data_IF_208606516896
#
_entry.id   IF_208606516896
#
_cell.length_a   1.000
_cell.length_b   1.000
_cell.length_c   1.000
_cell.angle_alpha   90.00
_cell.angle_beta   90.00
_cell.angle_gamma   90.00
#
_symmetry.space_group_name_H-M   'P 1'
#
loop_
_entity.id
_entity.type
_entity.pdbx_description
1 polymer ?
#
# COMPACT_ATOMS: atom_id res chain seq x y z
N UNK A 1 -18.73 -5.10 -5.80
CA UNK A 1 -17.33 -4.58 -6.28
C UNK A 1 -16.97 -4.28 -4.52
N UNK A 2 -15.94 -4.83 -3.91
CA UNK A 2 -16.03 -4.15 -2.63
C UNK A 2 -14.99 -2.89 -2.54
N UNK A 3 -15.62 -1.87 -2.27
CA UNK A 3 -15.48 -0.33 -1.96
C UNK A 3 -14.19 -0.52 -1.08
N UNK A 4 -13.04 -0.06 -2.46
CA UNK A 4 -11.89 0.62 -1.36
C UNK A 4 -11.54 1.57 -0.84
N UNK A 5 -11.03 1.82 0.52
CA UNK A 5 -10.95 2.87 0.93
C UNK A 5 -9.26 2.87 1.05
N UNK A 6 -9.16 4.51 0.92
CA UNK A 6 -7.89 5.31 0.75
C UNK A 6 -7.32 5.87 1.47
N UNK A 7 -6.49 5.45 2.29
CA UNK A 7 -5.99 6.88 3.02
C UNK A 7 -4.62 7.38 2.76
N UNK A 8 -4.78 8.64 3.28
CA UNK A 8 -3.49 9.36 2.88
C UNK A 8 -3.28 10.25 3.94
N UNK A 9 -2.07 9.74 3.98
CA UNK A 9 -0.98 10.52 5.48
C UNK A 9 0.40 10.89 4.28
N UNK A 10 0.36 11.79 3.83
CA UNK A 10 0.59 12.62 3.10
C UNK A 10 0.63 14.22 3.03
N UNK A 11 1.70 15.13 3.55
CA UNK A 11 1.51 16.60 4.12
C UNK A 11 2.03 17.72 3.09
N UNK A 12 1.64 18.45 3.70
CA UNK A 12 1.77 19.59 2.71
C UNK A 12 1.37 19.97 1.64
N UNK A 13 1.91 20.26 0.36
CA UNK A 13 1.71 20.68 -0.83
C UNK A 13 1.08 19.46 -1.76
N UNK A 14 1.90 18.32 -1.55
CA UNK A 14 1.65 17.27 -2.24
C UNK A 14 0.65 16.53 -1.23
N UNK A 15 0.59 16.60 -0.27
CA UNK A 15 -0.71 15.62 0.14
C UNK A 15 -2.34 16.13 -0.03
N UNK A 16 -2.05 17.88 -0.58
CA UNK A 16 -3.60 18.81 -0.90
C UNK A 16 -3.36 18.12 -2.25
N UNK A 17 -2.21 17.94 -3.17
CA UNK A 17 -2.51 17.80 -5.16
C UNK A 17 -2.73 16.22 -4.42
N UNK A 18 -2.09 15.48 -4.25
CA UNK A 18 -2.67 14.13 -4.52
C UNK A 18 -3.72 13.84 -3.45
N UNK A 19 -4.66 13.93 -2.59
CA UNK A 19 -6.20 14.55 -1.97
C UNK A 19 -6.73 14.81 -3.15
N UNK A 20 -6.78 16.26 -3.70
CA UNK A 20 -7.70 16.44 -4.64
C UNK A 20 -7.83 15.24 -5.45
N UNK A 21 -7.01 15.15 -6.45
CA UNK A 21 -7.20 14.29 -7.47
C UNK A 21 -7.72 12.84 -7.41
N UNK A 22 -7.13 12.20 -5.87
CA UNK A 22 -8.38 10.85 -5.56
C UNK A 22 -9.35 11.07 -5.30
N UNK A 23 -9.81 12.14 -4.95
CA UNK A 23 -11.25 13.19 -4.11
C UNK A 23 -11.72 13.18 -5.48
N UNK A 24 -11.60 13.62 -6.83
CA UNK A 24 -11.99 13.29 -8.13
C UNK A 24 -12.35 12.11 -8.47
N UNK A 25 -11.47 11.02 -8.27
CA UNK A 25 -11.66 9.78 -8.86
C UNK A 25 -12.91 8.83 -7.90
N UNK A 26 -12.49 8.87 -6.53
CA UNK A 26 -13.02 8.14 -5.48
C UNK A 26 -13.84 8.55 -4.52
N UNK A 27 -13.88 10.28 -4.65
CA UNK A 27 -14.72 10.61 -3.78
C UNK A 27 -14.31 10.13 -2.25
N UNK A 28 -15.86 9.97 -1.58
CA UNK A 28 -15.78 9.18 -0.38
C UNK A 28 -15.03 8.28 0.38
N UNK A 29 -14.63 7.57 -0.69
CA UNK A 29 -13.43 6.56 -0.34
C UNK A 29 -12.07 6.80 0.22
N UNK A 30 -11.73 8.14 0.03
CA UNK A 30 -10.61 8.73 0.23
C UNK A 30 -10.86 9.48 1.51
N UNK A 31 -9.54 9.15 2.29
CA UNK A 31 -9.82 9.63 3.75
C UNK A 31 -8.09 10.18 4.26
N UNK A 32 -8.17 11.23 5.12
CA UNK A 32 -7.13 11.64 5.09
C UNK A 32 -6.99 11.36 6.86
N UNK A 33 -5.69 11.16 7.05
CA UNK A 33 -5.50 10.87 8.43
C UNK A 33 -5.18 11.52 8.87
N UNK A 34 -5.88 11.91 9.97
CA UNK A 34 -5.94 13.21 11.04
C UNK A 34 -4.58 12.73 11.88
N UNK A 35 -4.00 14.17 11.75
CA UNK A 35 -2.88 14.67 12.45
C UNK A 35 -2.37 13.88 13.86
N UNK A 36 -0.91 13.16 14.53
CA UNK A 36 -1.18 12.42 15.67
C UNK A 36 -1.86 11.38 15.80
N UNK A 37 -2.33 11.12 14.99
CA UNK A 37 -3.28 9.62 15.39
C UNK A 37 -2.34 8.43 14.54
N UNK A 38 -2.03 7.08 15.45
CA UNK A 38 -1.72 6.38 14.73
C UNK A 38 -1.67 5.69 13.73
N UNK A 39 -1.16 5.49 12.63
CA UNK A 39 -1.10 4.91 11.37
C UNK A 39 -2.11 3.42 11.67
N UNK A 40 -2.01 2.63 12.92
CA UNK A 40 -2.16 1.10 13.19
C UNK A 40 -3.67 1.44 13.54
N UNK A 41 -4.17 2.73 14.27
CA UNK A 41 -5.30 2.58 14.38
C UNK A 41 -6.53 3.11 13.36
N UNK A 42 -5.88 3.86 12.21
CA UNK A 42 -6.90 4.27 11.24
C UNK A 42 -6.91 3.50 10.19
N UNK A 43 -5.76 2.49 9.83
CA UNK A 43 -5.50 1.50 8.27
C UNK A 43 -6.39 0.14 8.88
N UNK A 44 -7.76 -0.15 9.92
CA UNK A 44 -8.47 -0.74 9.81
C UNK A 44 -9.02 -0.82 9.12
N UNK A 45 -9.28 -1.81 7.73
CA UNK A 45 -11.04 -1.61 7.07
C UNK A 45 -9.82 -0.89 5.80
N UNK A 46 -8.95 -0.44 5.91
CA UNK A 46 -8.59 0.59 4.66
C UNK A 46 -8.04 -0.86 3.68
N UNK A 47 -8.21 -0.24 2.59
CA UNK A 47 -6.98 -1.50 1.09
C UNK A 47 -5.98 -0.67 0.68
N UNK A 48 -5.75 0.36 0.86
CA UNK A 48 -4.99 1.22 0.36
C UNK A 48 -4.18 2.71 1.62
N UNK A 49 -3.15 2.47 1.79
CA UNK A 49 -2.41 3.77 2.42
C UNK A 49 -1.68 4.09 1.25
N UNK A 50 -1.30 5.72 1.52
CA UNK A 50 -0.59 6.26 0.63
C UNK A 50 0.43 7.53 1.79
N UNK A 51 1.32 7.50 1.92
CA UNK A 51 2.55 8.05 2.87
C UNK A 51 3.50 8.23 2.37
N UNK A 52 4.25 9.26 2.53
CA UNK A 52 5.80 9.64 2.75
C UNK A 52 6.55 9.28 3.34
N UNK A 53 8.20 8.56 3.05
CA UNK A 53 8.90 8.30 3.83
C UNK A 53 9.83 9.47 4.65
N UNK A 54 9.30 10.88 3.98
CA UNK A 54 9.88 11.74 4.76
C UNK A 54 9.71 12.19 6.42
N UNK A 55 8.48 11.78 6.66
CA UNK A 55 8.02 11.70 8.18
C UNK A 55 7.53 10.87 8.77
N UNK A 56 7.83 10.04 9.90
CA UNK A 56 7.52 8.79 10.83
C UNK A 56 7.53 7.93 10.08
N UNK A 57 7.32 7.41 8.53
CA UNK A 57 7.18 6.51 8.37
C UNK A 57 8.68 5.06 8.18
N UNK A 58 8.93 5.17 9.13
CA UNK A 58 9.77 3.76 9.72
C UNK A 58 9.46 2.47 8.57
N UNK A 59 10.15 2.27 7.81
CA UNK A 59 9.74 0.48 7.21
C UNK A 59 9.93 -0.44 8.07
N UNK A 60 10.31 -0.41 9.42
CA UNK A 60 9.69 -0.88 10.41
C UNK A 60 8.23 -1.02 11.15
N UNK A 61 8.23 0.40 10.72
CA UNK A 61 6.28 0.17 11.15
C UNK A 61 5.56 0.06 9.69
N UNK A 62 6.16 0.18 8.88
CA UNK A 62 5.14 -0.25 7.59
C UNK A 62 5.28 -1.91 7.38
N UNK A 63 6.44 -2.45 7.69
CA UNK A 63 6.62 -4.04 7.97
C UNK A 63 5.36 -4.69 8.91
N UNK A 64 5.31 -4.11 10.17
CA UNK A 64 4.79 -4.08 10.86
C UNK A 64 3.07 -4.19 10.81
N UNK A 65 2.75 -3.17 10.01
CA UNK A 65 1.38 -2.73 9.42
C UNK A 65 0.89 -3.79 8.79
N UNK A 66 1.46 -3.99 7.50
CA UNK A 66 1.42 -5.16 6.13
C UNK A 66 0.99 -6.44 7.18
N UNK A 67 2.07 -6.94 8.38
CA UNK A 67 2.28 -8.48 8.93
C UNK A 67 0.68 -8.04 9.58
N UNK A 68 0.07 -7.17 10.57
CA UNK A 68 -1.39 -7.10 11.17
C UNK A 68 -2.34 -6.45 10.15
N UNK A 69 -2.45 -6.28 8.86
CA UNK A 69 -2.95 -6.07 8.24
C UNK A 69 -2.95 -6.82 6.61
N UNK A 70 -2.38 -7.85 6.27
CA UNK A 70 -2.22 -8.67 4.89
C UNK A 70 -2.83 -8.19 4.05
N UNK A 71 -3.99 -7.77 3.78
CA UNK A 71 -4.73 -7.37 2.73
C UNK A 71 -4.46 -5.42 2.37
N UNK A 72 -3.49 -5.13 2.81
CA UNK A 72 -4.04 -3.41 2.93
C UNK A 72 -2.13 -3.58 1.79
N UNK A 73 -1.90 -2.41 0.79
CA UNK A 73 -1.30 -2.16 0.15
C UNK A 73 -0.80 -0.36 0.74
N UNK A 74 0.71 -0.66 0.81
CA UNK A 74 0.80 1.14 1.12
C UNK A 74 1.91 1.31 0.02
N UNK A 75 1.38 2.53 -0.79
CA UNK A 75 2.41 3.19 -1.58
C UNK A 75 3.01 3.64 -1.17
N UNK A 76 4.03 3.98 -0.64
CA UNK A 76 4.97 5.51 -0.33
C UNK A 76 5.25 6.04 -1.42
N UNK A 77 5.23 7.56 -1.14
CA UNK A 77 5.77 8.56 -2.14
C UNK A 77 7.21 9.01 -1.43
N UNK A 78 7.95 8.83 -2.06
CA UNK A 78 9.53 9.71 -2.07
C UNK A 78 9.79 10.50 -2.87
N UNK A 79 10.89 11.25 -2.68
CA UNK A 79 11.45 12.37 -3.28
C UNK A 79 10.74 13.30 -3.67
N UNK A 80 9.61 13.93 -2.97
CA UNK A 80 8.86 14.99 -3.41
C UNK A 80 7.90 14.78 -4.20
N UNK A 81 7.30 13.06 -4.01
CA UNK A 81 6.48 12.65 -5.30
C UNK A 81 6.81 12.23 -6.83
N UNK A 82 8.81 12.12 -6.78
CA UNK A 82 8.92 12.06 -8.17
C UNK A 82 9.21 10.51 -8.10
N UNK A 83 9.59 10.15 -7.08
CA UNK A 83 10.10 8.53 -6.58
C UNK A 83 8.58 7.55 -5.68
N UNK A 84 8.49 6.34 -6.26
CA UNK A 84 7.88 6.04 -4.76
C UNK A 84 7.78 4.12 -4.83
N UNK A 85 7.48 3.26 -4.10
CA UNK A 85 7.68 2.18 -3.75
C UNK A 85 6.06 1.70 -3.13
N UNK A 86 5.84 0.00 -3.67
CA UNK A 86 4.41 -0.16 -3.34
C UNK A 86 4.99 -1.34 -2.21
N UNK A 87 4.38 -1.23 -1.15
CA UNK A 87 4.66 -2.59 -0.06
C UNK A 87 3.18 -3.19 -0.11
N UNK A 88 3.69 -4.25 0.04
CA UNK A 88 2.48 -5.40 0.21
C UNK A 88 2.44 -6.53 0.84
N UNK A 89 2.21 -7.36 1.38
CA UNK A 89 2.03 -8.83 2.21
C UNK A 89 0.76 -10.26 1.59
N UNK A 90 1.29 -9.77 0.25
CA UNK A 90 0.02 -10.55 -0.34
C UNK A 90 1.02 -11.94 -1.20
N UNK A 91 0.12 -13.43 -1.19
CA UNK A 91 0.57 -14.45 -1.29
C UNK A 91 0.34 -14.35 -3.18
N UNK A 92 1.12 -14.03 -3.97
CA UNK A 92 0.75 -13.66 -5.14
C UNK A 92 1.04 -15.48 -5.54
N UNK A 93 -0.40 -15.88 -6.27
CA UNK A 93 -0.70 -17.29 -6.85
C UNK A 93 -0.55 -16.76 -8.60
N UNK A 94 0.31 -17.39 -8.90
CA UNK A 94 1.19 -18.12 -10.42
C UNK A 94 0.29 -18.92 -10.66
N UNK A 95 -0.48 -18.81 -12.01
CA UNK A 95 -1.05 -19.83 -12.93
C UNK A 95 0.16 -20.80 -13.75
N UNK A 96 0.56 -21.75 -13.36
CA UNK A 96 1.53 -22.14 -13.89
C UNK A 96 1.40 -23.32 -15.63
N UNK A 97 -0.15 -23.59 -16.12
CA UNK A 97 -0.56 -23.75 -16.75
C UNK A 97 -0.53 -25.33 -16.49
N UNK A 98 -0.49 -25.94 -18.03
CA UNK A 98 0.31 -27.57 -18.09
C UNK A 98 1.76 -27.59 -17.13
N UNK A 99 1.67 -28.09 -16.08
CA UNK A 99 3.20 -28.46 -15.29
C UNK A 99 3.42 -29.37 -16.30
N UNK A 100 4.91 -29.45 -16.87
CA UNK A 100 5.32 -29.81 -17.42
C UNK A 100 6.66 -30.24 -16.12
N UNK A 101 7.48 -31.10 -15.79
CA UNK A 101 8.23 -31.87 -15.07
C UNK A 101 9.88 -30.79 -14.99
N UNK A 102 9.92 -29.68 -15.88
CA UNK A 102 10.80 -28.78 -15.82
C UNK A 102 10.11 -27.68 -15.20
N UNK A 103 9.02 -27.26 -15.76
CA UNK A 103 8.13 -26.09 -15.07
C UNK A 103 7.88 -26.36 -13.85
N UNK A 104 7.43 -27.18 -12.94
CA UNK A 104 7.60 -27.74 -11.23
C UNK A 104 8.86 -27.18 -10.97
N UNK A 105 10.41 -27.77 -11.39
CA UNK A 105 11.64 -27.19 -10.77
C UNK A 105 11.39 -26.02 -11.12
N UNK A 106 11.44 -25.16 -11.95
CA UNK A 106 11.86 -23.86 -12.04
C UNK A 106 10.57 -22.94 -10.99
N UNK A 107 9.52 -23.58 -10.78
CA UNK A 107 8.47 -23.12 -9.98
C UNK A 107 8.58 -22.93 -8.67
N UNK A 108 9.56 -24.29 -8.16
CA UNK A 108 10.08 -24.22 -6.88
C UNK A 108 11.24 -23.65 -6.65
N UNK A 109 12.30 -22.89 -7.61
CA UNK A 109 13.05 -22.22 -7.04
C UNK A 109 12.55 -20.88 -7.46
N UNK A 110 11.34 -20.02 -7.94
CA UNK A 110 11.21 -18.94 -7.98
C UNK A 110 9.85 -18.12 -6.49
N UNK A 111 10.62 -18.84 -5.36
CA UNK A 111 9.44 -18.35 -4.63
C UNK A 111 10.51 -17.36 -3.93
N UNK A 112 10.10 -15.82 -4.75
CA UNK A 112 10.70 -14.88 -3.98
C UNK A 112 9.32 -14.19 -3.29
#
# INVERSE_FOLDING_TARGET
MRQVTVLLDLRGVLGGVVGTLLGDAYGAAVREVPPGVPLDEVVAGAGVLITDLGGDSDPAVLTRLLRRHPGLRVLVVEDDGRTGSLWELRPHRIALGELSPQQLIEAVGLTR
#
